data_IF_617413114146
#
_entry.id   IF_617413114146
#
_cell.length_a   1.000
_cell.length_b   1.000
_cell.length_c   1.000
_cell.angle_alpha   90.00
_cell.angle_beta   90.00
_cell.angle_gamma   90.00
#
_symmetry.space_group_name_H-M   'P 1'
#
loop_
_entity.id
_entity.type
_entity.pdbx_description
1 polymer ?
#
# COMPACT_ATOMS: atom_id res chain seq x y z
N UNK A 1 39.14 -13.68 7.55
CA UNK A 1 38.80 -14.16 6.89
C UNK A 1 39.43 -14.28 5.51
N UNK A 2 40.27 -15.07 4.90
CA UNK A 2 41.04 -15.01 3.51
C UNK A 2 39.98 -14.62 2.38
N UNK A 3 40.26 -13.62 1.99
CA UNK A 3 39.18 -13.48 0.67
C UNK A 3 39.88 -14.23 -0.65
N UNK A 4 39.11 -14.81 -0.77
CA UNK A 4 39.50 -16.28 -1.90
C UNK A 4 40.33 -15.65 -3.50
N UNK A 5 41.00 -15.80 -3.73
CA UNK A 5 41.98 -15.09 -4.81
C UNK A 5 41.48 -14.73 -6.31
N UNK A 6 39.87 -16.16 -6.11
CA UNK A 6 39.19 -15.28 -7.67
C UNK A 6 37.86 -14.84 -7.39
N UNK A 7 37.49 -13.99 -6.65
CA UNK A 7 36.28 -13.17 -6.39
C UNK A 7 35.72 -12.18 -7.40
N UNK A 8 36.88 -11.50 -7.77
CA UNK A 8 36.73 -10.85 -9.05
C UNK A 8 36.32 -11.70 -10.36
N UNK A 9 36.71 -12.56 -10.93
CA UNK A 9 36.25 -13.57 -12.04
C UNK A 9 35.02 -13.99 -11.54
N UNK A 10 34.34 -14.82 -10.56
CA UNK A 10 33.52 -15.23 -10.66
C UNK A 10 32.17 -14.07 -10.38
N UNK A 11 33.09 -13.08 -9.98
CA UNK A 11 31.92 -11.72 -10.03
C UNK A 11 31.53 -11.35 -11.66
N UNK A 12 32.20 -11.48 -12.45
CA UNK A 12 32.31 -11.25 -13.74
C UNK A 12 31.08 -12.35 -14.28
N UNK A 13 31.52 -13.82 -14.04
CA UNK A 13 30.76 -14.60 -14.93
C UNK A 13 28.94 -14.57 -14.49
N UNK A 14 29.19 -14.15 -13.25
CA UNK A 14 27.73 -14.06 -12.61
C UNK A 14 27.22 -12.58 -13.18
N UNK A 15 27.78 -12.05 -13.52
CA UNK A 15 27.48 -10.78 -14.09
C UNK A 15 27.31 -11.17 -15.61
N UNK A 16 27.73 -12.27 -16.83
CA UNK A 16 27.77 -12.55 -17.67
C UNK A 16 26.34 -13.12 -17.83
N UNK A 17 26.22 -14.27 -17.16
CA UNK A 17 25.13 -15.34 -16.66
C UNK A 17 24.18 -14.26 -16.81
N UNK A 18 23.98 -13.18 -15.78
CA UNK A 18 22.70 -12.28 -15.50
C UNK A 18 22.43 -11.46 -17.13
N UNK A 19 23.83 -11.01 -17.62
CA UNK A 19 23.29 -10.18 -19.03
C UNK A 19 22.56 -11.18 -20.29
N UNK A 20 23.33 -12.80 -19.97
CA UNK A 20 22.12 -13.40 -20.96
C UNK A 20 20.89 -13.39 -20.93
N UNK A 21 20.66 -13.70 -18.96
CA UNK A 21 19.17 -13.85 -18.85
C UNK A 21 18.25 -12.65 -19.46
N UNK A 22 19.07 -11.55 -19.23
CA UNK A 22 18.19 -10.34 -19.32
C UNK A 22 18.19 -10.28 -20.93
N UNK A 23 18.85 -10.67 -21.63
CA UNK A 23 18.66 -10.57 -23.20
C UNK A 23 17.45 -11.68 -23.52
N UNK A 24 17.90 -12.86 -22.94
CA UNK A 24 17.08 -13.55 -23.14
C UNK A 24 15.36 -13.70 -22.62
N UNK A 25 15.16 -12.87 -21.65
CA UNK A 25 13.85 -11.78 -21.22
C UNK A 25 13.38 -10.71 -22.47
N UNK A 26 14.06 -9.53 -22.42
CA UNK A 26 13.92 -8.87 -23.73
C UNK A 26 13.79 -9.69 -25.26
N UNK A 27 14.20 -10.81 -25.95
CA UNK A 27 14.12 -11.45 -26.72
C UNK A 27 12.78 -12.09 -26.56
N UNK A 28 12.51 -12.34 -25.29
CA UNK A 28 11.02 -13.80 -25.24
C UNK A 28 9.86 -12.23 -25.04
N UNK A 29 10.13 -11.24 -24.74
CA UNK A 29 8.96 -9.93 -25.09
C UNK A 29 8.24 -10.59 -26.00
N UNK A 30 8.21 -11.07 -27.37
CA UNK A 30 7.34 -11.80 -27.82
C UNK A 30 5.96 -12.78 -27.41
N UNK A 31 4.85 -12.40 -27.67
CA UNK A 31 3.90 -12.18 -26.94
C UNK A 31 3.27 -13.64 -26.21
N UNK A 32 4.21 -14.67 -26.29
CA UNK A 32 4.07 -15.90 -25.42
C UNK A 32 4.10 -15.58 -23.98
N UNK A 33 5.14 -14.91 -23.36
CA UNK A 33 5.13 -14.70 -21.85
C UNK A 33 3.76 -14.38 -21.55
N UNK A 34 3.34 -13.61 -21.70
CA UNK A 34 1.85 -13.20 -20.95
C UNK A 34 0.72 -14.47 -20.59
N UNK A 35 0.98 -15.18 -21.52
CA UNK A 35 -0.04 -16.54 -21.49
C UNK A 35 0.20 -17.12 -20.01
N UNK A 36 1.02 -17.60 -19.74
CA UNK A 36 1.95 -18.21 -18.60
C UNK A 36 1.37 -17.69 -17.34
N UNK A 37 0.40 -16.49 -17.15
CA UNK A 37 0.28 -16.11 -16.13
C UNK A 37 -1.27 -15.93 -16.11
N UNK A 38 -1.77 -16.34 -16.66
CA UNK A 38 -3.40 -16.38 -16.40
C UNK A 38 -3.85 -17.66 -15.83
N UNK A 39 -4.15 -17.13 -14.33
CA UNK A 39 -4.92 -18.04 -13.45
C UNK A 39 -3.97 -18.27 -12.73
N UNK A 40 -2.56 -17.88 -12.16
CA UNK A 40 -1.48 -18.11 -11.67
C UNK A 40 -1.62 -16.82 -10.44
N UNK A 41 -2.87 -15.52 -10.67
CA UNK A 41 -2.74 -15.06 -9.13
C UNK A 41 -3.30 -15.43 -8.39
N UNK A 42 -3.19 -15.59 -7.50
CA UNK A 42 -3.93 -15.90 -5.91
C UNK A 42 -5.27 -15.19 -5.53
N UNK A 43 -6.35 -15.65 -5.26
CA UNK A 43 -7.78 -14.85 -4.47
C UNK A 43 -7.28 -13.49 -4.18
N UNK A 44 -7.75 -12.37 -4.46
CA UNK A 44 -7.57 -11.16 -4.34
C UNK A 44 -8.31 -11.16 -2.59
N UNK A 45 -7.62 -10.74 -1.75
CA UNK A 45 -7.66 -10.64 -0.26
C UNK A 45 -9.28 -9.50 -0.36
N UNK A 46 -9.94 -10.09 0.93
CA UNK A 46 -11.58 -9.50 0.90
C UNK A 46 -11.58 -8.14 1.29
N UNK A 47 -12.59 -7.72 0.90
CA UNK A 47 -12.87 -6.22 0.51
C UNK A 47 -14.33 -6.04 1.62
N UNK A 48 -13.69 -5.13 2.84
CA UNK A 48 -14.64 -4.87 4.11
C UNK A 48 -15.25 -2.99 3.00
N UNK A 49 -16.47 -2.74 3.77
CA UNK A 49 -17.11 -1.95 3.36
C UNK A 49 -16.38 -1.13 4.53
N UNK A 50 -16.40 0.24 4.22
CA UNK A 50 -16.13 1.62 5.61
C UNK A 50 -16.89 3.15 5.29
N UNK A 51 -17.23 3.26 6.42
CA UNK A 51 -17.83 4.60 6.46
C UNK A 51 -17.46 5.83 6.60
N UNK A 52 -17.40 6.97 6.30
CA UNK A 52 -16.67 7.82 6.33
C UNK A 52 -16.90 9.58 6.00
N UNK A 53 -16.73 10.35 6.38
CA UNK A 53 -17.15 11.89 6.03
C UNK A 53 -15.88 12.49 5.34
N UNK A 54 -16.37 12.74 3.46
CA UNK A 54 -15.43 13.67 2.95
C UNK A 54 -14.98 15.28 3.55
N UNK A 55 -13.37 15.67 2.83
CA UNK A 55 -13.17 16.41 3.20
C UNK A 55 -13.85 17.50 2.15
N UNK A 56 -14.09 17.61 0.80
CA UNK A 56 -14.04 17.94 -0.39
C UNK A 56 -15.57 18.45 -0.19
N UNK A 57 -16.36 17.53 0.34
CA UNK A 57 -17.88 17.80 0.19
C UNK A 57 -18.27 18.08 1.70
N UNK A 58 -19.19 19.16 1.78
CA UNK A 58 -20.27 19.25 2.81
C UNK A 58 -21.59 18.65 2.98
N UNK A 59 -21.53 17.21 3.81
CA UNK A 59 -22.28 16.26 3.99
C UNK A 59 -23.26 16.38 5.37
N UNK A 60 -24.68 16.91 5.52
CA UNK A 60 -24.97 17.10 6.92
C UNK A 60 -24.31 15.47 7.72
N UNK A 61 -23.75 16.16 8.88
CA UNK A 61 -23.18 14.58 9.93
C UNK A 61 -23.61 13.46 9.94
N UNK A 62 -25.05 13.12 9.52
CA UNK A 62 -25.70 12.08 9.57
C UNK A 62 -25.43 11.04 8.65
N UNK A 63 -25.08 11.61 7.34
CA UNK A 63 -24.58 11.15 5.50
C UNK A 63 -23.40 10.57 5.44
N UNK A 64 -22.93 9.35 5.70
CA UNK A 64 -21.48 8.69 5.30
C UNK A 64 -21.13 8.29 3.89
N UNK A 65 -20.14 8.82 3.01
CA UNK A 65 -19.81 8.07 2.12
C UNK A 65 -19.39 6.66 2.30
N UNK A 66 -19.43 5.70 1.69
CA UNK A 66 -19.18 4.58 1.59
C UNK A 66 -17.91 4.54 0.70
N UNK A 67 -16.77 4.16 1.42
CA UNK A 67 -15.67 3.10 1.05
C UNK A 67 -15.19 1.89 1.07
N UNK A 68 -13.90 1.57 0.23
CA UNK A 68 -13.93 0.39 0.90
C UNK A 68 -12.28 0.21 0.81
N UNK A 69 -12.03 -0.97 2.09
CA UNK A 69 -10.49 -1.39 2.35
C UNK A 69 -10.43 -2.65 1.92
N UNK A 70 -9.27 -3.32 1.68
CA UNK A 70 -9.32 -4.90 2.16
C UNK A 70 -8.62 -5.29 3.56
N UNK A 71 -9.48 -6.19 4.09
CA UNK A 71 -9.60 -6.33 5.51
C UNK A 71 -8.38 -6.78 5.99
N UNK A 72 -6.82 -7.19 5.64
CA UNK A 72 -5.62 -7.10 6.21
C UNK A 72 -5.21 -5.57 6.36
N UNK A 73 -5.50 -4.73 5.62
CA UNK A 73 -5.46 -3.26 5.28
C UNK A 73 -6.09 -2.51 6.85
N UNK A 74 -7.37 -2.97 6.99
CA UNK A 74 -8.65 -2.22 7.97
C UNK A 74 -7.85 -3.02 9.43
N UNK A 75 -7.60 -4.36 9.44
CA UNK A 75 -7.23 -5.07 10.99
C UNK A 75 -5.82 -4.08 11.19
N UNK A 76 -4.88 -3.81 10.77
CA UNK A 76 -3.71 -3.17 10.38
C UNK A 76 -3.93 -1.82 11.48
N UNK A 77 -5.09 -1.49 10.75
CA UNK A 77 -5.23 0.36 11.24
C UNK A 77 -6.26 0.98 12.21
N UNK A 78 -7.50 -0.39 12.29
CA UNK A 78 -8.45 -0.63 13.48
C UNK A 78 -7.91 0.08 15.07
N UNK A 79 -6.98 -0.53 15.31
CA UNK A 79 -6.51 -0.13 16.45
C UNK A 79 -5.88 1.22 16.54
N UNK A 80 -5.29 2.20 15.48
CA UNK A 80 -5.30 3.36 15.77
C UNK A 80 -6.58 4.30 16.34
N UNK A 81 -6.65 5.60 17.02
CA UNK A 81 -7.84 6.47 17.87
C UNK A 81 -8.24 6.80 16.76
N UNK A 82 -7.02 7.87 15.80
CA UNK A 82 -7.72 8.78 15.18
C UNK A 82 -7.72 8.20 13.89
N UNK A 83 -7.33 6.96 13.38
CA UNK A 83 -8.77 6.35 12.52
C UNK A 83 -9.91 5.94 12.49
N UNK A 84 -10.37 5.33 13.86
CA UNK A 84 -11.38 5.07 14.35
C UNK A 84 -12.42 5.99 14.16
N UNK A 85 -12.12 7.17 14.91
CA UNK A 85 -12.64 8.70 14.94
C UNK A 85 -13.18 8.98 13.71
N UNK A 86 -12.64 8.85 12.98
CA UNK A 86 -12.77 9.14 11.57
C UNK A 86 -13.58 8.13 10.61
N UNK A 87 -13.10 6.97 10.39
CA UNK A 87 -13.51 5.78 9.86
C UNK A 87 -13.92 4.57 10.69
N UNK A 88 -15.50 4.80 10.07
CA UNK A 88 -16.32 3.13 10.99
C UNK A 88 -16.30 2.35 10.17
N UNK A 89 -17.11 1.09 11.01
CA UNK A 89 -16.88 -0.15 9.63
C UNK A 89 -18.34 -0.32 10.23
N UNK A 90 -18.97 0.18 10.98
CA UNK A 90 -21.02 0.44 11.04
C UNK A 90 -21.26 1.39 11.39
N UNK A 91 -22.53 1.71 10.79
CA UNK A 91 -23.35 2.65 11.57
C UNK A 91 -25.06 2.46 11.40
N UNK A 92 -25.28 2.78 12.81
CA UNK A 92 -26.46 2.73 13.30
C UNK A 92 -27.61 4.14 13.11
N UNK A 93 -28.62 3.70 12.57
CA UNK A 93 -29.24 4.42 12.64
C UNK A 93 -29.82 5.73 13.37
N UNK A 94 -29.45 6.86 12.86
CA UNK A 94 -30.22 7.80 12.01
C UNK A 94 -29.52 7.73 10.94
N UNK A 95 -28.16 6.99 10.78
CA UNK A 95 -27.10 8.07 9.85
C UNK A 95 -27.39 6.97 7.99
N UNK A 96 -27.12 7.66 7.41
CA UNK A 96 -27.19 7.23 6.00
C UNK A 96 -25.96 6.73 5.31
N UNK A 97 -25.37 5.96 4.26
CA UNK A 97 -24.85 5.61 3.82
C UNK A 97 -25.00 6.13 2.00
N UNK A 98 -23.85 6.84 1.42
CA UNK A 98 -24.01 6.82 0.10
C UNK A 98 -23.06 6.70 -0.56
N UNK A 99 -23.55 6.26 -1.66
CA UNK A 99 -22.25 5.30 -2.62
C UNK A 99 -21.90 6.70 -4.04
N UNK A 100 -21.13 7.39 -3.73
CA UNK A 100 -20.58 8.02 -4.46
C UNK A 100 -19.78 7.25 -5.88
N UNK A 101 -20.19 7.52 -7.43
CA UNK A 101 -19.75 6.99 -8.58
C UNK A 101 -18.13 7.49 -8.52
N UNK A 102 -18.25 9.38 -8.45
CA UNK A 102 -17.22 9.84 -9.23
C UNK A 102 -16.24 10.59 -7.77
N UNK A 103 -16.83 10.63 -7.14
CA UNK A 103 -16.61 11.11 -5.73
C UNK A 103 -15.08 10.07 -4.81
N UNK A 104 -13.93 10.20 -4.55
CA UNK A 104 -13.31 9.59 -4.05
C UNK A 104 -12.85 9.84 -2.88
N UNK A 105 -13.15 9.55 -1.62
CA UNK A 105 -12.18 9.66 -0.04
C UNK A 105 -10.54 9.81 -0.18
N UNK A 106 -10.36 10.50 0.94
CA UNK A 106 -9.14 10.90 0.91
C UNK A 106 -8.45 9.80 1.52
N UNK A 107 -7.05 9.35 1.36
CA UNK A 107 -6.74 7.98 1.50
C UNK A 107 -4.97 8.62 2.30
N UNK A 108 -4.41 7.61 2.88
CA UNK A 108 -3.28 7.31 4.52
C UNK A 108 -2.90 6.39 3.30
N UNK A 109 -1.56 6.62 3.11
CA UNK A 109 -0.38 5.24 2.81
C UNK A 109 0.18 5.11 4.19
N UNK A 110 -0.05 4.53 4.33
CA UNK A 110 1.12 3.74 5.73
C UNK A 110 1.83 2.88 4.56
N UNK A 111 3.19 3.05 5.59
CA UNK A 111 4.26 2.22 4.81
C UNK A 111 4.83 1.75 6.21
N UNK A 112 5.33 0.51 6.03
CA UNK A 112 6.53 0.04 7.41
C UNK A 112 7.66 0.28 6.37
N UNK A 113 8.69 1.17 8.04
CA UNK A 113 10.20 1.73 7.18
C UNK A 113 10.67 0.39 6.82
N UNK A 114 12.00 0.26 6.10
CA UNK A 114 12.82 -1.33 5.93
C UNK A 114 13.46 -1.31 7.99
N UNK A 115 12.53 -2.66 7.90
CA UNK A 115 13.20 -3.95 8.82
C UNK A 115 14.44 -3.69 8.71
N UNK A 116 15.42 -3.34 9.84
CA UNK A 116 17.11 -3.82 10.05
C UNK A 116 17.54 -5.01 9.33
N UNK A 117 16.43 -5.97 9.22
CA UNK A 117 16.45 -7.02 8.45
C UNK A 117 16.42 -7.36 7.10
N UNK A 118 16.91 -7.55 6.11
CA UNK A 118 16.10 -8.38 4.98
C UNK A 118 16.43 -9.37 4.04
N UNK A 119 15.33 -9.90 3.60
CA UNK A 119 15.42 -11.45 3.40
C UNK A 119 16.01 -11.55 1.81
N UNK A 120 16.92 -12.55 1.41
CA UNK A 120 17.72 -12.79 0.02
C UNK A 120 16.72 -13.60 -0.54
N UNK A 121 16.61 -12.29 -1.70
CA UNK A 121 15.47 -12.98 -2.79
C UNK A 121 16.45 -12.82 -3.69
N UNK A 122 16.05 -13.10 -5.34
CA UNK A 122 16.42 -13.71 -6.00
C UNK A 122 16.01 -13.03 -7.49
N UNK A 123 16.63 -12.13 -8.08
CA UNK A 123 15.81 -11.22 -9.16
C UNK A 123 14.91 -12.54 -10.42
N UNK A 124 14.18 -12.13 -10.56
CA UNK A 124 13.13 -13.07 -11.96
C UNK A 124 13.82 -13.07 -13.15
N UNK A 125 14.37 -11.33 -13.54
CA UNK A 125 14.93 -11.13 -14.81
C UNK A 125 16.34 -11.04 -14.71
N UNK A 126 17.13 -11.14 -13.77
CA UNK A 126 18.95 -11.04 -14.05
C UNK A 126 19.15 -12.86 -12.93
N UNK A 127 18.61 -13.05 -12.24
CA UNK A 127 18.73 -14.69 -11.25
C UNK A 127 20.02 -13.90 -10.37
N UNK A 128 20.29 -12.68 -10.16
CA UNK A 128 21.12 -11.91 -9.15
C UNK A 128 20.16 -11.82 -7.85
N UNK A 129 21.16 -12.57 -7.03
CA UNK A 129 20.70 -12.53 -5.54
C UNK A 129 20.82 -10.92 -5.20
N UNK A 130 19.51 -10.46 -4.66
CA UNK A 130 19.77 -8.95 -3.89
C UNK A 130 18.63 -9.24 -2.78
N UNK A 131 19.00 -8.54 -0.98
CA UNK A 131 18.40 -7.82 -0.18
C UNK A 131 17.10 -7.57 -0.40
N UNK A 132 16.05 -8.00 -0.11
CA UNK A 132 14.50 -8.06 -0.06
C UNK A 132 14.40 -7.16 1.35
N UNK A 133 14.13 -5.65 1.41
CA UNK A 133 13.47 -5.19 3.02
C UNK A 133 11.63 -5.57 2.70
N UNK A 134 11.21 -6.08 3.95
CA UNK A 134 9.84 -6.66 4.25
C UNK A 134 9.08 -5.53 3.98
N UNK A 135 9.42 -4.32 3.64
CA UNK A 135 8.22 -2.90 3.26
C UNK A 135 6.93 -3.22 2.93
N UNK A 136 6.09 -3.44 3.76
CA UNK A 136 4.59 -3.33 3.36
C UNK A 136 3.76 -1.50 3.23
N UNK A 137 3.30 -1.53 2.43
CA UNK A 137 2.79 -0.11 1.97
C UNK A 137 1.08 -0.96 2.27
N UNK A 138 0.29 0.01 2.72
CA UNK A 138 -1.07 -0.27 2.90
C UNK A 138 -1.29 0.89 2.73
N UNK A 139 -2.55 1.27 2.07
CA UNK A 139 -3.54 2.26 1.27
C UNK A 139 -5.19 1.66 2.32
N UNK A 140 -5.15 2.83 3.09
CA UNK A 140 -6.89 2.97 3.70
C UNK A 140 -7.32 4.53 3.39
N UNK A 141 -8.33 4.12 3.47
CA UNK A 141 -9.50 5.24 3.28
C UNK A 141 -9.73 6.55 4.64
N UNK A 142 -9.68 7.18 4.36
CA UNK A 142 -9.87 8.64 5.59
C UNK A 142 -10.65 9.88 5.57
N UNK A 143 -11.04 10.24 6.09
CA UNK A 143 -12.20 11.06 6.29
C UNK A 143 -11.94 12.29 7.26
N UNK A 144 -13.30 13.42 8.03
CA UNK A 144 -13.28 13.94 8.79
C UNK A 144 -13.72 13.48 10.10
N UNK A 145 -13.18 13.62 11.23
CA UNK A 145 -13.86 13.38 12.54
C UNK A 145 -14.91 13.85 13.13
N UNK A 146 -15.27 15.56 12.94
CA UNK A 146 -16.40 16.26 12.67
C UNK A 146 -16.50 17.11 11.45
N UNK A 147 -17.43 17.43 11.57
CA UNK A 147 -17.68 18.63 10.32
C UNK A 147 -16.61 20.06 10.29
N UNK A 148 -16.35 20.47 11.78
CA UNK A 148 -15.35 21.53 11.58
C UNK A 148 -13.56 21.49 11.34
N UNK A 149 -13.47 19.53 11.30
CA UNK A 149 -12.41 19.17 10.82
C UNK A 149 -11.52 19.06 9.58
N UNK A 150 -10.72 19.80 9.90
CA UNK A 150 -9.54 20.48 8.20
C UNK A 150 -9.07 19.10 8.12
N UNK A 151 -8.75 19.07 6.59
CA UNK A 151 -7.59 17.96 6.80
C UNK A 151 -6.19 18.09 6.97
N UNK A 152 -5.55 19.38 7.11
CA UNK A 152 -4.38 19.91 8.29
C UNK A 152 -4.37 19.19 9.34
N UNK A 153 -5.32 19.40 10.20
CA UNK A 153 -5.38 18.90 11.47
C UNK A 153 -5.79 17.45 11.35
N UNK A 154 -6.55 16.61 10.61
CA UNK A 154 -6.95 15.32 10.35
C UNK A 154 -5.54 14.54 9.95
N UNK A 155 -4.44 14.98 9.43
CA UNK A 155 -3.43 14.78 8.97
C UNK A 155 -2.23 15.08 9.96
N UNK A 156 -2.19 15.84 10.90
CA UNK A 156 -1.58 15.78 11.79
C UNK A 156 -1.76 15.20 13.51
N UNK A 157 -3.13 14.98 13.56
CA UNK A 157 -3.79 13.48 14.56
C UNK A 157 -3.20 12.52 14.38
N UNK A 158 -3.34 12.04 12.80
CA UNK A 158 -2.71 10.92 12.42
C UNK A 158 -1.39 10.42 12.55
N UNK A 159 -0.48 11.79 12.08
CA UNK A 159 1.15 11.61 12.47
C UNK A 159 1.54 11.64 14.02
N UNK A 160 0.95 12.14 15.05
CA UNK A 160 0.86 11.94 16.08
C UNK A 160 1.23 10.39 16.51
N UNK A 161 -0.21 9.31 16.31
CA UNK A 161 -0.12 8.60 17.01
C UNK A 161 0.18 6.96 16.13
N UNK A 162 0.58 7.76 14.41
CA UNK A 162 1.65 6.62 13.41
C UNK A 162 2.86 6.61 14.45
N UNK A 163 3.52 5.80 14.77
CA UNK A 163 4.91 5.84 15.08
C UNK A 163 5.69 6.04 13.67
N UNK A 164 7.13 7.16 14.38
CA UNK A 164 7.80 7.67 13.12
C UNK A 164 8.59 6.94 12.49
N UNK A 165 8.75 5.76 12.77
CA UNK A 165 9.13 4.24 12.02
C UNK A 165 8.16 4.13 10.77
N UNK A 166 7.14 4.67 10.35
CA UNK A 166 6.22 4.78 8.96
C UNK A 166 5.80 6.51 9.16
N UNK A 167 6.18 6.86 7.45
CA UNK A 167 5.69 7.91 6.93
C UNK A 167 4.08 8.06 6.52
N UNK A 168 3.19 8.71 6.70
CA UNK A 168 2.22 8.41 6.13
C UNK A 168 2.34 9.85 4.65
N UNK A 169 1.85 9.04 3.61
CA UNK A 169 1.77 9.48 2.65
C UNK A 169 0.31 10.13 2.27
N UNK A 170 -0.45 10.94 2.66
CA UNK A 170 -1.33 11.52 2.11
C UNK A 170 -1.50 11.73 0.90
N UNK A 171 -2.87 11.43 -0.14
CA UNK A 171 -2.75 11.69 -1.86
C UNK A 171 -4.29 12.74 -1.48
N UNK A 172 -4.14 13.98 -1.99
CA UNK A 172 -5.32 15.10 -2.07
C UNK A 172 -5.21 14.70 -3.65
N UNK A 173 -6.35 14.15 -4.28
CA UNK A 173 -6.52 13.94 -5.63
C UNK A 173 -7.80 15.06 -5.65
N UNK A 174 -7.19 16.25 -5.97
CA UNK A 174 -7.68 17.34 -6.54
C UNK A 174 -8.64 18.58 -5.72
N UNK A 175 -8.66 19.67 -5.97
CA UNK A 175 -10.10 20.67 -5.56
C UNK A 175 -10.54 20.72 -6.77
#
# INVERSE_FOLDING_TARGET
MAVPKFHRVLRGERGEAAKQKYLAYLNRLSPTLEDSKVGTGGNRPESKKLFLRLFNYDLPGTIFAEASATVPAWETVKGVTAVNARVKDNIAAPNVSLKFKKVKPARVIYRTLNDTSGTASTSHLTGLRYLKYNNKTISFPFGKASDTDTFAEAVAALKLQIPSTAKPRFQDEDA
#
